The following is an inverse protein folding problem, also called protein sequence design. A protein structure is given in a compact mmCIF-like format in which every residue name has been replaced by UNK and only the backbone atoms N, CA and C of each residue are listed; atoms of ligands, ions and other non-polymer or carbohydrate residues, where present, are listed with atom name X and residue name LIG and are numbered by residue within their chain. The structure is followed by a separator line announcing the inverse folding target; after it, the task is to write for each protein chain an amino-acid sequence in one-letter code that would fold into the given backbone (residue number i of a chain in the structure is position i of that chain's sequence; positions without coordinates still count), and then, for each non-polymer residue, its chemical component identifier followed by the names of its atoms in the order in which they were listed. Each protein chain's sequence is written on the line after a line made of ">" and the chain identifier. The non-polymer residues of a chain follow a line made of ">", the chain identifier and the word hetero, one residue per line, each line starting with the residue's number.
data_IF_738475937528
#
_entry.id   IF_738475937528
#
_cell.length_a   1.000
_cell.length_b   1.000
_cell.length_c   1.000
_cell.angle_alpha   90.00
_cell.angle_beta   90.00
_cell.angle_gamma   90.00
#
_symmetry.space_group_name_H-M   'P 1'
#
loop_
_entity.id
_entity.type
_entity.pdbx_description
1 polymer ?
#
# COMPACT_ATOMS: atom_id res chain seq x y z
N UNK A 1 -17.15 -0.75 -0.58
CA UNK A 1 -15.90 -1.35 0.07
C UNK A 1 -15.89 -2.34 -0.06
N UNK A 2 -14.49 -2.98 -0.70
CA UNK A 2 -13.93 -4.72 -0.83
C UNK A 2 -13.27 -5.13 0.56
N UNK A 3 -14.31 -4.92 1.79
CA UNK A 3 -13.01 -5.05 2.72
C UNK A 3 -12.19 -6.01 2.92
N UNK A 4 -12.50 -7.00 1.94
CA UNK A 4 -11.32 -8.24 2.16
C UNK A 4 -10.45 -7.90 1.49
N UNK A 5 -10.38 -7.06 0.75
CA UNK A 5 -9.06 -6.55 -0.36
C UNK A 5 -7.71 -5.72 0.68
N UNK A 6 -8.67 -4.57 1.66
CA UNK A 6 -8.02 -3.67 2.26
C UNK A 6 -7.58 -4.89 3.74
N UNK A 7 -7.85 -5.56 4.42
CA UNK A 7 -7.59 -6.61 5.24
C UNK A 7 -6.59 -7.14 4.66
N UNK A 8 -6.23 -7.54 3.42
CA UNK A 8 -5.30 -8.55 3.06
C UNK A 8 -4.38 -7.91 2.68
N UNK A 9 -4.08 -6.68 2.46
CA UNK A 9 -3.00 -5.43 2.25
C UNK A 9 -2.73 -5.10 3.55
N UNK A 10 -3.62 -4.92 4.68
CA UNK A 10 -2.95 -4.69 6.03
C UNK A 10 -2.32 -5.73 6.80
N UNK A 11 -2.89 -7.28 6.74
CA UNK A 11 -1.97 -8.17 6.96
C UNK A 11 -0.82 -8.49 6.61
N UNK A 12 -0.65 -7.78 5.32
CA UNK A 12 1.06 -8.36 4.43
C UNK A 12 1.78 -6.94 4.92
N UNK A 13 1.50 -5.69 5.59
CA UNK A 13 2.02 -4.62 5.90
C UNK A 13 3.03 -5.06 6.47
N UNK A 14 3.08 -5.69 7.71
CA UNK A 14 4.24 -6.29 8.16
C UNK A 14 5.36 -6.93 7.45
N UNK A 15 5.08 -7.37 6.20
CA UNK A 15 6.06 -8.43 5.16
C UNK A 15 6.45 -7.67 4.26
N UNK A 16 5.68 -5.79 4.01
CA UNK A 16 6.37 -5.05 2.71
C UNK A 16 7.87 -5.19 3.21
N UNK A 17 8.36 -4.51 2.28
CA UNK A 17 9.96 -3.44 2.55
C UNK A 17 9.65 -2.96 1.22
N UNK A 18 10.26 -1.66 1.77
CA UNK A 18 10.35 -0.97 0.13
C UNK A 18 11.44 -1.47 -0.52
N UNK A 19 11.22 -1.66 -1.63
CA UNK A 19 12.38 -2.01 -2.77
C UNK A 19 13.63 -1.20 -3.14
N UNK A 20 13.51 0.10 -3.08
CA UNK A 20 14.17 0.89 -2.93
C UNK A 20 15.35 1.36 -2.42
N UNK A 21 14.38 1.46 -0.97
CA UNK A 21 15.32 1.96 0.28
C UNK A 21 15.51 1.24 1.23
N UNK A 22 14.79 -0.31 1.33
CA UNK A 22 14.49 -1.02 2.39
C UNK A 22 14.11 -0.87 3.48
N UNK A 23 13.02 -0.03 3.84
CA UNK A 23 12.65 0.66 5.01
C UNK A 23 11.16 -0.47 4.96
N UNK A 24 10.68 -0.26 6.09
CA UNK A 24 9.67 -0.99 6.56
C UNK A 24 8.58 -0.32 6.78
N UNK A 25 8.58 0.88 6.66
CA UNK A 25 7.52 2.09 6.72
C UNK A 25 6.65 2.13 5.89
N UNK A 26 6.19 1.19 5.39
CA UNK A 26 4.88 0.89 4.50
C UNK A 26 3.69 1.75 4.78
N UNK A 27 2.94 2.26 4.10
CA UNK A 27 1.35 2.93 4.26
C UNK A 27 0.73 1.85 3.01
N UNK A 28 -0.60 2.03 3.17
CA UNK A 28 -1.65 1.87 1.69
C UNK A 28 -2.69 2.90 1.49
N UNK A 29 -2.44 2.72 0.23
CA UNK A 29 -3.36 4.41 -0.74
C UNK A 29 -3.83 3.34 -1.70
N UNK A 30 -4.85 4.32 -2.34
CA UNK A 30 -5.42 4.46 -3.30
C UNK A 30 -5.23 5.83 -4.16
N UNK A 31 -4.11 7.03 -4.17
CA UNK A 31 -4.35 8.46 -4.76
C UNK A 31 -5.82 8.82 -4.89
N UNK A 32 -6.63 8.33 -4.32
CA UNK A 32 -8.11 8.38 -5.31
C UNK A 32 -8.02 8.37 -6.84
N UNK A 33 -7.03 7.81 -7.41
CA UNK A 33 -6.92 7.67 -8.86
C UNK A 33 -8.11 7.24 -9.51
N UNK A 34 -8.99 6.82 -9.16
CA UNK A 34 -9.75 6.16 -9.60
C UNK A 34 -11.30 6.28 -8.75
N UNK A 35 -12.59 7.29 -8.70
CA UNK A 35 -13.57 6.77 -8.31
C UNK A 35 -14.44 5.66 -8.39
N UNK A 36 -14.03 4.82 -6.82
CA UNK A 36 -14.73 3.26 -7.86
C UNK A 36 -13.98 2.62 -7.73
N UNK A 37 -12.89 2.22 -7.97
CA UNK A 37 -11.60 1.10 -8.30
C UNK A 37 -10.57 0.78 -7.43
N UNK A 38 -10.34 -0.68 -7.65
CA UNK A 38 -10.00 -1.50 -5.88
C UNK A 38 -8.76 -1.53 -6.19
N UNK A 39 -7.85 -1.12 -6.75
CA UNK A 39 -6.54 -0.81 -7.10
C UNK A 39 -5.92 0.03 -5.45
N UNK A 40 -5.98 -0.78 -4.56
CA UNK A 40 -4.77 -0.06 -3.47
C UNK A 40 -3.61 -0.74 -3.80
N UNK A 41 -3.13 0.26 -2.90
CA UNK A 41 -1.25 -0.06 -3.24
C UNK A 41 -0.88 -0.26 -2.13
N UNK A 42 0.74 -0.28 -1.67
CA UNK A 42 1.60 -0.39 -0.84
C UNK A 42 2.65 0.69 -1.38
N UNK A 43 3.10 1.86 -0.27
CA UNK A 43 3.57 3.19 -0.63
C UNK A 43 4.74 3.43 0.21
N UNK A 44 6.29 3.81 0.27
CA UNK A 44 7.00 4.02 0.80
C UNK A 44 6.86 5.38 1.59
N UNK A 45 6.96 5.56 3.19
CA UNK A 45 6.59 6.95 3.65
C UNK A 45 7.97 7.68 3.83
N UNK A 46 8.69 6.90 3.36
CA UNK A 46 10.48 7.51 3.43
C UNK A 46 10.45 8.17 1.66
N UNK A 47 9.99 7.37 0.62
CA UNK A 47 10.62 7.42 -0.55
C UNK A 47 9.45 8.17 -1.38
N UNK A 48 8.50 7.81 -1.13
CA UNK A 48 6.76 8.74 -1.36
C UNK A 48 7.12 7.50 -2.87
N UNK A 49 6.88 6.38 -2.82
CA UNK A 49 7.00 6.05 -3.75
C UNK A 49 5.97 4.75 -3.99
N UNK A 50 5.16 3.96 -4.96
CA UNK A 50 4.43 2.75 -4.81
C UNK A 50 5.31 1.65 -5.40
N UNK A 51 4.10 0.58 -4.89
CA UNK A 51 4.73 -0.58 -5.19
C UNK A 51 3.69 -1.92 -5.03
#
# INVERSE_FOLDING_TARGET
>A
MNEYYIEKLENNLSNQVCPECGCDDIGIDNWGMFEGERDWFYYCKNCDITF
#
